data_IF_850078931653
#
_entry.id   IF_850078931653
#
_cell.length_a   1.000
_cell.length_b   1.000
_cell.length_c   1.000
_cell.angle_alpha   90.00
_cell.angle_beta   90.00
_cell.angle_gamma   90.00
#
_symmetry.space_group_name_H-M   'P 1'
#
loop_
_entity.id
_entity.type
_entity.pdbx_description
1 polymer ?
#
# COMPACT_ATOMS: atom_id res chain seq x y z
N UNK A 1 7.27 22.63 9.13
CA UNK A 1 6.43 22.35 8.19
C UNK A 1 6.06 21.19 7.98
N UNK A 2 5.60 21.01 7.96
CA UNK A 2 5.11 20.27 7.61
C UNK A 2 5.00 20.21 5.93
N UNK A 3 5.32 19.27 5.25
CA UNK A 3 4.99 19.01 4.08
C UNK A 3 3.64 18.85 4.28
N UNK A 4 3.17 19.71 2.59
CA UNK A 4 2.03 19.72 2.51
C UNK A 4 1.27 17.74 2.33
N UNK A 5 0.93 16.63 2.59
CA UNK A 5 1.27 15.65 2.12
C UNK A 5 -0.32 15.68 1.13
N UNK A 6 -1.37 16.54 0.70
CA UNK A 6 -1.99 16.24 -0.29
C UNK A 6 -1.24 16.64 -1.61
N UNK A 7 -0.42 17.45 -1.39
CA UNK A 7 -0.07 18.18 -2.75
C UNK A 7 1.23 16.99 -2.95
N UNK A 8 1.46 16.23 -2.45
CA UNK A 8 2.41 15.23 -3.10
C UNK A 8 1.70 14.39 -4.29
N UNK A 9 2.28 13.94 -5.48
CA UNK A 9 1.82 13.27 -6.43
C UNK A 9 2.89 12.48 -6.86
N UNK A 10 1.92 11.27 -7.93
CA UNK A 10 2.75 10.69 -8.23
C UNK A 10 2.08 10.21 -9.49
N UNK A 11 2.93 9.75 -10.94
CA UNK A 11 2.33 9.66 -12.02
C UNK A 11 1.90 8.59 -12.49
N UNK A 12 0.50 8.20 -12.77
CA UNK A 12 0.33 7.07 -13.06
C UNK A 12 -0.34 6.96 -15.00
N UNK A 13 -0.27 6.11 -15.26
CA UNK A 13 -0.94 5.22 -16.76
C UNK A 13 -1.89 4.96 -16.74
N UNK A 14 -2.72 5.52 -17.13
CA UNK A 14 -4.32 5.10 -16.86
C UNK A 14 -4.36 3.37 -17.62
N UNK A 15 -4.26 2.15 -16.91
CA UNK A 15 -3.97 0.96 -17.67
C UNK A 15 -5.31 0.34 -18.71
N UNK A 16 -6.43 1.43 -18.89
CA UNK A 16 -6.97 1.66 -19.57
C UNK A 16 -7.14 2.45 -21.06
N UNK A 17 -7.12 3.55 -20.83
CA UNK A 17 -6.89 4.43 -21.82
C UNK A 17 -5.73 4.92 -22.19
N UNK A 18 -4.53 4.84 -21.50
CA UNK A 18 -3.71 5.09 -21.10
C UNK A 18 -2.68 6.69 -21.23
N UNK A 19 -4.00 7.69 -20.35
CA UNK A 19 -3.68 8.82 -20.43
C UNK A 19 -2.89 9.16 -19.08
N UNK A 20 -1.75 9.53 -19.15
CA UNK A 20 -1.29 9.71 -17.68
C UNK A 20 -1.93 10.67 -16.60
N UNK A 21 -1.93 10.24 -15.86
CA UNK A 21 -2.69 11.19 -13.87
C UNK A 21 -1.95 11.42 -13.36
N UNK A 22 -1.63 12.41 -11.92
CA UNK A 22 -1.06 13.25 -11.09
C UNK A 22 -2.11 12.08 -9.74
N UNK A 23 -1.78 11.54 -9.73
CA UNK A 23 -2.27 10.41 -8.54
C UNK A 23 -1.71 11.05 -6.82
N UNK A 24 -2.91 11.81 -6.40
CA UNK A 24 -2.25 12.46 -5.27
C UNK A 24 -1.99 11.49 -3.79
N UNK A 25 -1.31 11.35 -3.00
CA UNK A 25 -1.02 10.36 -1.81
C UNK A 25 -1.85 10.41 -1.17
N UNK A 26 -3.43 11.38 -0.69
CA UNK A 26 -3.74 11.76 0.28
C UNK A 26 -5.25 12.15 -0.69
N UNK A 27 -6.43 11.37 -0.22
CA UNK A 27 -7.74 11.75 -1.24
C UNK A 27 -9.40 11.66 -1.10
N UNK A 28 -10.19 12.17 -0.86
CA UNK A 28 -11.39 11.56 -0.09
C UNK A 28 -11.77 10.46 -1.42
N UNK A 29 -11.60 9.21 -1.08
CA UNK A 29 -12.04 8.43 -2.33
C UNK A 29 -11.10 7.58 -2.90
N UNK A 30 -10.86 6.91 -4.23
CA UNK A 30 -10.38 6.27 -4.63
C UNK A 30 -10.20 7.50 -5.86
N UNK A 31 -8.57 7.33 -6.44
CA UNK A 31 -8.57 8.37 -7.57
C UNK A 31 -9.07 7.54 -8.98
N UNK A 32 -9.24 7.98 -9.75
CA UNK A 32 -9.84 8.03 -11.03
C UNK A 32 -9.42 8.76 -12.37
N UNK A 33 -9.40 8.25 -13.38
CA UNK A 33 -8.53 8.55 -14.60
C UNK A 33 -8.84 9.93 -14.91
N UNK A 34 -8.62 11.39 -15.48
CA UNK A 34 -9.47 12.69 -15.74
C UNK A 34 -10.10 12.18 -17.21
N UNK A 35 -9.31 11.31 -17.82
CA UNK A 35 -10.09 11.17 -19.50
C UNK A 35 -11.06 10.25 -19.20
N UNK A 36 -10.92 8.96 -19.28
CA UNK A 36 -12.00 8.15 -18.94
C UNK A 36 -12.58 7.27 -17.82
N UNK A 37 -12.28 7.89 -16.19
CA UNK A 37 -13.16 8.07 -15.34
C UNK A 37 -12.70 6.91 -14.86
N UNK A 38 -11.62 5.52 -15.35
CA UNK A 38 -11.51 4.25 -14.27
C UNK A 38 -10.74 4.55 -13.63
N UNK A 39 -10.96 3.84 -12.37
CA UNK A 39 -10.20 3.61 -11.17
C UNK A 39 -8.23 3.38 -11.76
N UNK A 40 -7.54 4.57 -10.87
CA UNK A 40 -6.12 4.31 -11.09
C UNK A 40 -5.66 3.79 -10.15
N UNK A 41 -4.47 2.72 -10.60
CA UNK A 41 -3.72 1.97 -9.62
C UNK A 41 -3.23 3.10 -8.36
N UNK A 42 -3.15 3.12 -7.09
CA UNK A 42 -3.28 4.22 -6.28
C UNK A 42 -1.90 3.79 -5.67
N UNK A 43 -0.62 4.18 -5.81
CA UNK A 43 0.72 3.96 -5.45
C UNK A 43 1.22 4.88 -4.91
N UNK A 44 1.63 5.20 -3.37
CA UNK A 44 2.06 6.30 -2.99
C UNK A 44 3.27 6.05 -2.11
N UNK A 45 4.04 6.97 -1.36
CA UNK A 45 5.11 6.92 -0.07
C UNK A 45 4.94 7.37 0.76
N UNK A 46 5.33 7.03 1.81
CA UNK A 46 4.79 7.53 2.94
C UNK A 46 5.96 7.52 4.16
N UNK A 47 6.21 8.46 5.12
CA UNK A 47 7.11 8.55 6.23
C UNK A 47 6.59 8.55 7.68
N UNK A 48 7.60 8.74 8.12
CA UNK A 48 7.10 9.08 9.73
C UNK A 48 6.03 10.30 10.15
N UNK A 49 6.21 11.65 9.27
CA UNK A 49 5.41 12.14 9.75
C UNK A 49 3.99 11.98 8.87
N UNK A 50 3.81 11.96 7.95
CA UNK A 50 2.60 11.17 6.86
C UNK A 50 1.79 10.12 6.83
N UNK A 51 2.55 8.93 7.43
CA UNK A 51 1.98 7.62 7.70
C UNK A 51 0.47 7.70 7.88
N UNK A 52 0.41 8.11 9.24
CA UNK A 52 -1.30 8.39 9.88
C UNK A 52 -1.83 8.73 8.65
N UNK A 53 -1.77 9.77 7.58
CA UNK A 53 -2.87 10.42 6.80
C UNK A 53 -2.52 9.58 5.46
N UNK A 54 -1.93 9.08 5.12
CA UNK A 54 -1.49 8.39 3.81
C UNK A 54 -2.33 6.96 3.79
N UNK A 55 -1.60 6.30 4.84
CA UNK A 55 -2.06 5.01 5.13
C UNK A 55 -3.28 4.70 6.05
N UNK A 56 -2.93 5.14 7.22
CA UNK A 56 -3.79 5.07 8.09
C UNK A 56 -5.28 5.47 8.39
N UNK A 57 -5.61 6.44 7.59
CA UNK A 57 -6.53 7.14 7.83
C UNK A 57 -7.52 7.10 6.02
N UNK A 58 -7.02 6.27 5.20
CA UNK A 58 -7.04 5.94 4.12
C UNK A 58 -8.98 4.81 4.10
N UNK A 59 -9.51 5.46 3.40
CA UNK A 59 -10.63 4.63 2.95
C UNK A 59 -10.98 3.56 2.92
N UNK A 60 -9.88 2.88 1.95
CA UNK A 60 -10.03 1.69 1.68
C UNK A 60 -8.59 0.98 1.97
N UNK A 61 -8.82 -0.63 2.11
CA UNK A 61 -7.74 -1.57 2.56
C UNK A 61 -6.08 -1.01 1.61
N UNK A 62 -4.77 -1.16 3.00
CA UNK A 62 -4.05 -0.46 2.24
C UNK A 62 -2.78 -1.83 2.27
N UNK A 63 -2.48 -2.15 1.29
CA UNK A 63 -1.04 -2.91 0.77
C UNK A 63 0.52 -2.01 1.34
N UNK A 64 0.81 -2.15 2.53
CA UNK A 64 2.33 -1.50 2.95
C UNK A 64 3.07 -2.30 2.71
N UNK A 65 4.26 -1.63 1.72
CA UNK A 65 5.43 -2.53 1.91
C UNK A 65 6.45 -1.57 2.75
N UNK A 66 7.54 -2.28 3.17
CA UNK A 66 8.40 -1.59 3.97
C UNK A 66 9.49 -2.23 3.62
N UNK A 67 10.23 -1.34 2.73
CA UNK A 67 11.31 -2.02 2.14
C UNK A 67 12.78 -0.94 2.63
N UNK A 68 13.99 -1.28 1.97
CA UNK A 68 15.22 -0.36 1.96
C UNK A 68 15.62 -0.19 0.67
N UNK A 69 16.59 0.89 0.53
CA UNK A 69 17.35 1.00 -1.04
C UNK A 69 18.13 -0.33 -1.53
N UNK A 70 18.85 -0.64 -0.10
CA UNK A 70 20.01 -2.09 -0.17
C UNK A 70 19.53 -3.00 -0.48
N UNK A 71 18.23 -3.50 -0.36
CA UNK A 71 17.76 -4.89 -0.47
C UNK A 71 16.98 -5.33 -1.53
N UNK A 72 17.92 -6.23 -2.82
CA UNK A 72 17.72 -7.05 -3.54
C UNK A 72 16.74 -7.31 -3.75
N UNK A 73 16.01 -8.57 -2.63
CA UNK A 73 14.52 -9.07 -2.64
C UNK A 73 13.14 -7.97 -2.94
N UNK A 74 13.74 -6.75 -2.34
CA UNK A 74 13.03 -5.86 -2.53
C UNK A 74 12.54 -5.10 -3.69
N UNK A 75 13.40 -5.30 -4.41
CA UNK A 75 13.39 -4.38 -5.70
C UNK A 75 13.06 -6.22 -6.84
N UNK A 76 13.13 -7.45 -6.49
CA UNK A 76 12.17 -7.75 -6.98
C UNK A 76 10.45 -7.99 -7.07
N UNK A 77 10.10 -7.57 -5.34
CA UNK A 77 8.97 -7.84 -5.32
C UNK A 77 8.27 -6.65 -5.61
N UNK A 78 8.88 -5.62 -5.97
CA UNK A 78 8.31 -4.32 -6.18
C UNK A 78 7.19 -3.82 -7.25
N UNK A 79 7.57 -4.76 -8.34
CA UNK A 79 6.67 -4.47 -9.90
C UNK A 79 5.69 -5.65 -9.47
N UNK A 80 5.73 -6.73 -8.62
CA UNK A 80 4.78 -7.60 -8.74
C UNK A 80 3.61 -6.98 -7.46
N UNK A 81 4.18 -5.99 -6.62
CA UNK A 81 3.06 -5.38 -6.02
C UNK A 81 2.42 -4.00 -6.60
N UNK A 82 3.59 -3.36 -7.78
CA UNK A 82 2.53 -2.58 -8.24
C UNK A 82 1.88 -3.38 -9.32
N UNK A 83 2.17 -4.60 -9.60
CA UNK A 83 0.86 -5.41 -10.73
C UNK A 83 -0.43 -5.69 -9.71
N UNK A 84 -0.61 -5.98 -8.58
CA UNK A 84 -1.17 -5.92 -7.70
C UNK A 84 -1.94 -4.97 -7.71
N UNK A 85 -1.41 -3.63 -7.39
CA UNK A 85 -2.67 -2.12 -7.26
C UNK A 85 -3.28 -2.57 -8.07
N UNK A 86 -2.06 -2.29 -9.94
CA UNK A 86 -3.02 -2.41 -10.64
C UNK A 86 -4.20 -3.33 -11.09
N UNK A 87 -3.89 -4.16 -10.70
CA UNK A 87 -5.00 -5.32 -10.74
C UNK A 87 -6.50 -5.16 -9.54
N UNK A 88 -5.71 -4.90 -8.43
CA UNK A 88 -6.85 -4.04 -7.81
C UNK A 88 -7.34 -1.89 -7.60
N UNK A 89 -6.83 -2.27 -8.77
CA UNK A 89 -7.27 -0.10 -8.62
C UNK A 89 -8.70 0.00 -7.94
N UNK A 90 -9.03 1.15 -7.27
CA UNK A 90 -10.18 0.94 -6.70
C UNK A 90 -10.58 0.58 -5.51
N UNK A 91 -9.81 -0.79 -5.09
CA UNK A 91 -10.04 -1.70 -3.85
C UNK A 91 -8.87 -1.73 -2.85
N UNK A 92 -7.67 -1.59 -3.52
CA UNK A 92 -6.28 -0.97 -2.52
C UNK A 92 -5.60 -0.12 -2.78
N UNK A 93 -4.80 0.50 -1.63
CA UNK A 93 -3.44 1.69 -2.20
C UNK A 93 -2.32 0.60 -2.02
N UNK A 94 -1.71 0.74 -2.55
CA UNK A 94 -0.16 0.87 -2.09
C UNK A 94 0.41 1.65 -1.48
N UNK A 95 1.23 1.39 -0.25
CA UNK A 95 1.58 2.37 0.42
C UNK A 95 3.29 1.90 0.76
N UNK A 96 4.25 2.42 0.15
CA UNK A 96 5.55 2.42 0.27
C UNK A 96 6.36 3.20 1.22
N UNK A 97 7.11 2.25 1.96
CA UNK A 97 7.82 2.69 3.38
C UNK A 97 9.36 2.29 3.54
N UNK A 98 9.78 3.52 3.49
CA UNK A 98 11.49 3.29 3.33
C UNK A 98 12.03 2.95 4.82
N UNK A 99 12.60 1.78 5.45
CA UNK A 99 12.40 1.76 6.58
C UNK A 99 13.59 2.87 6.96
N UNK A 100 14.79 3.05 6.06
CA UNK A 100 15.93 3.82 6.92
C UNK A 100 15.44 5.16 6.87
N UNK A 101 14.42 5.13 6.01
CA UNK A 101 14.26 7.28 6.39
C UNK A 101 12.57 6.85 7.34
N UNK A 102 12.42 5.97 8.17
CA UNK A 102 11.23 5.58 8.71
C UNK A 102 11.87 4.70 9.85
N UNK A 103 12.47 4.62 10.51
CA UNK A 103 12.57 3.63 11.73
C UNK A 103 11.96 4.10 12.94
N UNK A 104 11.34 4.90 12.75
CA UNK A 104 9.93 4.51 14.37
C UNK A 104 8.88 3.66 13.56
N UNK A 105 8.84 4.00 12.54
CA UNK A 105 7.70 3.04 11.75
C UNK A 105 8.21 1.54 11.93
N UNK A 106 9.53 1.26 11.09
CA UNK A 106 9.54 -0.16 11.61
C UNK A 106 9.51 -0.72 12.72
N UNK A 107 9.92 0.37 14.03
CA UNK A 107 10.18 -0.26 14.99
C UNK A 107 8.83 -0.91 15.67
N UNK A 108 7.67 0.16 15.13
CA UNK A 108 6.51 0.22 16.18
C UNK A 108 5.54 -0.94 15.25
N UNK A 109 5.79 -1.36 13.83
CA UNK A 109 5.44 -2.53 13.43
C UNK A 109 6.50 -3.88 13.33
N UNK A 110 7.33 -3.73 14.18
CA UNK A 110 8.15 -4.38 14.22
C UNK A 110 8.82 -5.23 13.42
N UNK A 111 9.11 -4.67 12.07
CA UNK A 111 10.11 -4.91 11.01
C UNK A 111 11.41 -5.34 11.47
N UNK A 112 11.70 -6.44 10.96
CA UNK A 112 12.97 -6.97 11.61
C UNK A 112 13.69 -7.29 10.16
N UNK A 113 13.06 -7.59 9.22
CA UNK A 113 13.44 -7.84 7.79
C UNK A 113 12.72 -7.29 6.79
N UNK A 114 13.38 -7.12 5.72
CA UNK A 114 12.75 -6.15 4.25
C UNK A 114 12.83 -7.47 3.59
N UNK A 115 12.21 -7.36 2.31
CA UNK A 115 10.66 -6.74 2.44
C UNK A 115 9.67 -7.62 3.53
N UNK A 116 8.79 -6.78 3.94
CA UNK A 116 7.83 -7.44 4.73
C UNK A 116 6.83 -6.47 4.60
N UNK A 117 5.46 -7.04 4.13
CA UNK A 117 4.11 -6.26 3.30
C UNK A 117 3.06 -6.55 5.11
N UNK A 118 2.20 -5.62 5.10
CA UNK A 118 1.42 -5.44 5.68
C UNK A 118 -0.03 -5.01 5.00
N UNK A 119 -1.50 -5.53 5.37
CA UNK A 119 -2.28 -5.31 5.19
C UNK A 119 -2.89 -4.32 6.03
N UNK A 120 -3.61 -3.26 5.68
CA UNK A 120 -4.19 -2.44 6.95
C UNK A 120 -5.45 -2.02 6.83
N UNK A 121 -6.18 -2.45 7.46
CA UNK A 121 -7.68 -2.28 7.07
C UNK A 121 -8.22 -1.30 8.18
N UNK A 122 -8.72 0.12 8.41
CA UNK A 122 -9.13 1.32 9.05
C UNK A 122 -8.26 1.15 10.07
N UNK A 123 -6.94 1.35 9.52
CA UNK A 123 -5.84 1.33 10.41
C UNK A 123 -5.07 0.70 11.29
N UNK A 124 -5.58 -1.16 10.89
CA UNK A 124 -5.23 -2.34 11.86
C UNK A 124 -4.79 -3.24 11.16
N UNK A 125 -3.47 -3.54 11.47
CA UNK A 125 -3.04 -4.83 10.79
C UNK A 125 -3.76 -5.93 10.40
N UNK A 126 -4.08 -6.10 8.97
CA UNK A 126 -4.84 -7.41 9.31
C UNK A 126 -4.32 -8.73 8.62
N UNK A 127 -3.01 -8.37 8.18
CA UNK A 127 -2.32 -9.74 7.29
C UNK A 127 -0.73 -8.84 7.69
N UNK A 128 -0.19 -10.03 7.49
CA UNK A 128 1.42 -9.53 7.65
C UNK A 128 2.46 -10.84 6.84
N UNK A 129 3.09 -10.45 5.76
CA UNK A 129 3.94 -11.58 5.01
C UNK A 129 5.24 -10.82 4.90
N UNK A 130 6.21 -12.20 5.63
CA UNK A 130 7.88 -11.26 5.46
C UNK A 130 8.47 -12.24 4.23
N UNK A 131 9.32 -11.00 3.80
CA UNK A 131 9.96 -12.31 2.54
C UNK A 131 9.03 -11.70 1.19
N UNK A 132 10.09 -11.87 0.43
CA UNK A 132 9.73 -11.44 -0.88
C UNK A 132 9.15 -12.92 -1.76
N UNK A 133 7.80 -12.70 -2.42
CA UNK A 133 7.71 -13.87 -2.90
C UNK A 133 6.62 -13.85 -4.50
N UNK A 134 6.42 -14.82 -5.38
CA UNK A 134 6.04 -14.62 -6.81
C UNK A 134 4.60 -13.66 -6.45
N UNK A 135 4.04 -12.96 -7.65
CA UNK A 135 3.06 -12.50 -7.47
C UNK A 135 2.04 -13.09 -7.72
N UNK A 136 1.74 -14.48 -7.64
CA UNK A 136 0.98 -15.48 -7.52
C UNK A 136 0.43 -15.58 -6.01
N UNK A 137 1.36 -15.60 -5.48
CA UNK A 137 1.46 -16.10 -4.30
C UNK A 137 0.65 -14.86 -3.16
N UNK A 138 1.34 -13.80 -3.55
CA UNK A 138 1.29 -12.28 -3.41
C UNK A 138 -0.28 -11.60 -3.28
N UNK A 139 -0.81 -12.65 -4.43
CA UNK A 139 -1.84 -11.93 -4.59
C UNK A 139 -3.08 -13.04 -3.93
N UNK A 140 -2.91 -14.38 -3.97
CA UNK A 140 -3.62 -15.05 -2.97
C UNK A 140 -3.59 -14.44 -1.77
N UNK A 141 -2.43 -14.18 -0.71
CA UNK A 141 -2.40 -13.92 0.26
C UNK A 141 -3.31 -12.27 0.48
N UNK A 142 -3.14 -11.36 -0.44
CA UNK A 142 -4.03 -10.28 -0.05
C UNK A 142 -5.09 -10.51 -0.76
N UNK A 143 -5.71 -11.44 -1.65
CA UNK A 143 -7.05 -12.03 -1.54
C UNK A 143 -7.45 -12.36 -0.33
N UNK A 144 -6.86 -13.19 0.54
CA UNK A 144 -7.40 -13.61 1.63
C UNK A 144 -7.55 -12.66 2.53
N UNK A 145 -7.02 -11.73 2.92
CA UNK A 145 -6.63 -10.44 3.76
C UNK A 145 -7.91 -9.70 3.55
N UNK A 146 -8.06 -9.61 2.03
CA UNK A 146 -9.23 -8.23 2.03
C UNK A 146 -10.59 -9.07 2.35
N UNK A 147 -10.61 -10.56 1.84
CA UNK A 147 -11.98 -10.80 2.12
C UNK A 147 -12.22 -11.67 4.03
N UNK A 148 -11.65 -11.62 4.71
CA UNK A 148 -11.47 -11.78 5.89
C UNK A 148 -12.46 -10.81 6.61
N UNK A 149 -12.53 -11.15 7.59
CA UNK A 149 -13.47 -10.60 8.76
C UNK A 149 -12.68 -9.63 9.67
N UNK A 150 -12.65 -8.63 10.21
CA UNK A 150 -11.95 -7.48 11.13
C UNK A 150 -11.17 -8.29 11.80
N UNK A 151 -10.01 -8.21 11.98
CA UNK A 151 -9.21 -9.29 13.41
C UNK A 151 -9.90 -8.88 14.16
N UNK A 152 -10.92 -8.24 15.13
CA UNK A 152 -11.58 -8.45 15.89
C UNK A 152 -12.52 -9.38 16.13
N UNK A 153 -13.54 -9.88 14.92
CA UNK A 153 -13.91 -10.58 15.16
C UNK A 153 -13.62 -12.06 14.52
N UNK A 154 -11.97 -12.36 14.04
CA UNK A 154 -12.08 -13.08 14.01
C UNK A 154 -11.46 -14.15 15.50
N UNK A 155 -11.43 -13.52 16.51
CA UNK A 155 -11.14 -14.03 17.29
C UNK A 155 -12.06 -14.41 18.14
N UNK A 156 -12.36 -15.02 18.13
CA UNK A 156 -13.32 -15.83 18.68
C UNK A 156 -13.71 -17.08 18.67
N UNK A 157 -13.92 -17.48 18.79
CA UNK A 157 -13.57 -18.30 19.30
C UNK A 157 -13.96 -19.41 20.06
N UNK A 158 -14.25 -19.51 20.14
CA UNK A 158 -14.59 -19.88 21.10
C UNK A 158 -15.16 -20.54 21.94
#
# INVERSE_FOLDING_TARGET
>A
MTADVAARRTVVTCPHCGKRNRVPSVADGVPRCGNCRHSLPWIAEAGEDDFAAVAERASIPVLVDFWATWCGPCRMVSPALEQLATERAGVIKLVKVDVDRAPALGQRFQIQAVPTLLVLRGGEVAARQAGAAPVAVLRRWLDDALTESKPSEKKEPS
#
